data_IF_119427533624
#
_entry.id   IF_119427533624
#
_cell.length_a   1.000
_cell.length_b   1.000
_cell.length_c   1.000
_cell.angle_alpha   90.00
_cell.angle_beta   90.00
_cell.angle_gamma   90.00
#
_symmetry.space_group_name_H-M   'P 1'
#
loop_
_entity.id
_entity.type
_entity.pdbx_description
1 polymer ?
#
# COMPACT_ATOMS: atom_id res chain seq x y z
N UNK A 1 -18.67 3.85 2.92
CA UNK A 1 -17.75 4.19 1.49
C UNK A 1 -17.50 5.19 1.45
N UNK A 2 -16.08 5.12 1.21
CA UNK A 2 -15.26 6.63 1.35
C UNK A 2 -16.34 7.37 0.01
N UNK A 3 -16.55 8.71 0.36
CA UNK A 3 -16.95 10.03 -0.91
C UNK A 3 -16.52 9.97 -1.79
N UNK A 4 -15.61 9.51 -2.60
CA UNK A 4 -14.34 9.43 -3.60
C UNK A 4 -15.42 8.51 -4.40
N UNK A 5 -15.57 7.07 -3.90
CA UNK A 5 -16.33 6.07 -4.75
C UNK A 5 -17.62 6.29 -5.03
N UNK A 6 -18.60 6.89 -4.56
CA UNK A 6 -19.70 6.98 -5.11
C UNK A 6 -19.74 8.24 -5.93
N UNK A 7 -18.80 9.35 -5.88
CA UNK A 7 -18.80 10.58 -7.25
C UNK A 7 -18.21 9.44 -8.22
N UNK A 8 -17.25 8.52 -8.05
CA UNK A 8 -16.52 7.95 -9.34
C UNK A 8 -17.32 7.36 -10.47
N UNK A 9 -18.77 6.75 -9.34
CA UNK A 9 -19.44 6.09 -10.26
C UNK A 9 -21.45 6.91 -10.57
N UNK A 10 -21.13 7.93 -10.33
CA UNK A 10 -22.50 9.27 -9.89
C UNK A 10 -22.30 9.46 -11.90
N UNK A 11 -21.30 9.58 -12.85
CA UNK A 11 -21.64 9.94 -14.02
C UNK A 11 -22.30 8.93 -14.64
N UNK A 12 -22.70 7.75 -14.14
CA UNK A 12 -23.05 6.23 -14.92
C UNK A 12 -24.64 6.79 -14.03
N UNK A 13 -24.63 6.82 -13.28
CA UNK A 13 -26.05 6.97 -12.72
C UNK A 13 -26.81 8.03 -12.86
N UNK A 14 -26.25 9.31 -13.72
CA UNK A 14 -26.62 10.28 -13.85
C UNK A 14 -27.14 10.37 -15.21
N UNK A 15 -26.91 9.73 -15.46
CA UNK A 15 -26.57 9.35 -17.41
C UNK A 15 -25.67 10.10 -17.84
N UNK A 16 -24.70 10.91 -17.30
CA UNK A 16 -24.03 11.30 -17.95
C UNK A 16 -23.42 11.10 -18.84
N UNK A 17 -22.59 9.65 -18.41
CA UNK A 17 -22.03 8.85 -19.45
C UNK A 17 -22.26 7.13 -19.27
N UNK A 18 -22.96 6.43 -20.52
CA UNK A 18 -23.01 5.34 -20.44
C UNK A 18 -21.99 4.40 -20.17
N UNK A 19 -22.39 3.05 -19.02
CA UNK A 19 -21.81 1.96 -18.77
C UNK A 19 -21.72 1.23 -20.36
N UNK A 20 -20.63 0.40 -20.64
CA UNK A 20 -20.10 -0.22 -21.65
C UNK A 20 -21.36 -1.70 -21.56
N UNK A 21 -22.18 -1.89 -22.42
CA UNK A 21 -23.00 -2.88 -22.45
C UNK A 21 -22.33 -4.22 -22.59
N UNK A 22 -23.35 -5.29 -22.44
CA UNK A 22 -22.91 -6.74 -22.77
C UNK A 22 -21.69 -7.40 -22.37
N UNK A 23 -20.98 -8.04 -22.52
CA UNK A 23 -19.51 -8.72 -22.03
C UNK A 23 -18.40 -7.91 -22.06
N UNK A 24 -18.65 -6.71 -22.43
CA UNK A 24 -17.11 -5.59 -22.11
C UNK A 24 -16.88 -5.44 -20.63
N UNK A 25 -15.71 -5.63 -20.53
CA UNK A 25 -14.93 -5.34 -19.43
C UNK A 25 -14.96 -4.07 -19.02
N UNK A 26 -14.50 -3.25 -17.78
CA UNK A 26 -14.22 -2.42 -17.20
C UNK A 26 -13.01 -2.06 -15.95
N UNK A 27 -11.99 -2.01 -15.97
CA UNK A 27 -11.09 -1.98 -15.16
C UNK A 27 -11.45 -1.50 -14.01
N UNK A 28 -11.02 -1.32 -12.52
CA UNK A 28 -10.91 -0.42 -11.29
C UNK A 28 -9.82 -0.72 -10.69
N UNK A 29 -8.96 0.98 -10.99
CA UNK A 29 -7.78 0.90 -10.10
C UNK A 29 -8.14 1.36 -9.02
N UNK A 30 -7.00 0.97 -7.38
CA UNK A 30 -7.41 1.40 -6.76
C UNK A 30 -8.72 1.21 -6.08
N UNK A 31 -9.15 -0.10 -6.45
CA UNK A 31 -10.59 0.29 -6.52
C UNK A 31 -10.99 -0.22 -4.72
N UNK A 32 -12.08 0.39 -4.59
CA UNK A 32 -12.76 0.52 -2.71
C UNK A 32 -14.14 0.11 -3.41
N UNK A 33 -14.57 -0.56 -1.90
CA UNK A 33 -16.04 -1.39 -2.27
C UNK A 33 -17.31 -0.19 -2.80
N UNK A 34 -17.47 -0.60 -3.78
CA UNK A 34 -18.99 0.43 -4.67
C UNK A 34 -20.30 -0.64 -4.48
N UNK A 35 -20.96 0.93 -4.52
CA UNK A 35 -22.35 0.31 -4.81
C UNK A 35 -23.01 0.47 -5.49
N UNK A 36 -23.29 -0.45 -6.57
CA UNK A 36 -23.48 -0.61 -8.07
C UNK A 36 -24.22 -1.52 -7.83
N UNK A 37 -25.24 -2.11 -9.12
CA UNK A 37 -25.83 -3.07 -9.38
C UNK A 37 -25.07 -4.24 -10.19
N UNK A 38 -25.90 -5.35 -10.01
CA UNK A 38 -25.63 -6.65 -10.22
C UNK A 38 -24.64 -6.89 -11.50
N UNK A 39 -25.20 -6.58 -12.16
CA UNK A 39 -24.66 -6.70 -13.81
C UNK A 39 -23.45 -5.49 -13.95
N UNK A 40 -22.97 -4.69 -13.03
CA UNK A 40 -22.14 -3.77 -13.28
C UNK A 40 -20.93 -4.07 -12.57
N UNK A 41 -21.12 -4.51 -11.08
CA UNK A 41 -20.58 -5.85 -10.46
C UNK A 41 -19.83 -6.65 -11.28
N UNK A 42 -20.48 -7.64 -12.08
CA UNK A 42 -20.28 -8.93 -12.84
C UNK A 42 -19.08 -7.81 -13.82
N UNK A 43 -19.21 -6.80 -14.36
CA UNK A 43 -18.48 -6.45 -15.48
C UNK A 43 -16.82 -5.77 -14.89
N UNK A 44 -16.89 -5.67 -13.89
CA UNK A 44 -15.68 -4.80 -13.26
C UNK A 44 -14.53 -6.06 -12.69
N UNK A 45 -13.31 -5.66 -13.40
CA UNK A 45 -11.99 -5.91 -12.65
C UNK A 45 -11.66 -5.55 -12.14
N UNK A 46 -10.95 -5.55 -10.48
CA UNK A 46 -10.75 -4.48 -9.46
C UNK A 46 -9.51 -4.80 -9.22
N UNK A 47 -8.55 -3.70 -9.13
CA UNK A 47 -7.23 -3.98 -8.73
C UNK A 47 -7.33 -3.11 -7.29
N UNK A 48 -6.51 -4.05 -6.09
CA UNK A 48 -6.32 -3.19 -5.03
C UNK A 48 -5.21 -3.85 -4.28
N UNK A 49 -3.98 -2.95 -4.50
CA UNK A 49 -2.48 -3.75 -3.98
C UNK A 49 -2.88 -3.45 -2.13
N UNK A 50 -3.76 -3.11 -1.90
CA UNK A 50 -4.06 -2.87 -0.01
C UNK A 50 -4.67 -4.10 0.25
N UNK A 51 -4.19 -4.75 1.54
CA UNK A 51 -4.81 -6.10 1.71
C UNK A 51 -6.31 -6.17 2.12
N UNK A 52 -5.99 -5.40 2.94
CA UNK A 52 -7.21 -4.93 3.77
C UNK A 52 -8.66 -4.59 2.47
N UNK A 53 -8.11 -3.82 2.11
CA UNK A 53 -8.74 -3.21 0.69
C UNK A 53 -9.39 -4.60 -0.03
N UNK A 54 -8.22 -5.45 -0.82
CA UNK A 54 -8.66 -6.47 -1.56
C UNK A 54 -9.86 -7.50 -1.00
N UNK A 55 -9.25 -7.98 0.72
CA UNK A 55 -9.90 -8.32 1.43
C UNK A 55 -11.72 -8.32 1.56
N UNK A 56 -11.79 -6.84 1.91
CA UNK A 56 -13.28 -6.41 1.49
C UNK A 56 -13.96 -6.57 -0.17
N UNK A 57 -13.20 -6.48 -0.79
CA UNK A 57 -13.75 -6.53 -2.13
C UNK A 57 -14.24 -8.40 -2.67
N UNK A 58 -12.99 -8.91 -2.07
CA UNK A 58 -13.22 -10.12 -2.35
C UNK A 58 -14.20 -10.72 -1.63
N UNK A 59 -14.43 -10.73 -0.42
CA UNK A 59 -15.94 -10.73 0.58
C UNK A 59 -17.10 -10.31 -0.20
N UNK A 60 -17.13 -9.25 -0.29
CA UNK A 60 -18.31 -8.62 -1.45
C UNK A 60 -18.73 -9.64 -2.77
N UNK A 61 -17.01 -10.64 -3.31
CA UNK A 61 -18.14 -11.16 -4.31
C UNK A 61 -17.35 -10.52 -5.51
N UNK A 62 -16.21 -9.43 -5.41
CA UNK A 62 -16.08 -8.85 -6.77
C UNK A 62 -14.72 -9.61 -7.39
N UNK A 63 -14.64 -9.57 -8.24
CA UNK A 63 -13.63 -10.39 -8.94
C UNK A 63 -12.51 -9.49 -8.82
N UNK A 64 -11.31 -9.37 -7.95
CA UNK A 64 -10.50 -8.51 -7.60
C UNK A 64 -8.82 -9.23 -7.61
N UNK A 65 -7.77 -8.61 -8.38
CA UNK A 65 -6.11 -8.75 -8.05
C UNK A 65 -5.74 -7.89 -7.25
N UNK A 66 -4.37 -8.61 -6.48
CA UNK A 66 -3.54 -6.77 -6.07
C UNK A 66 -2.51 -6.31 -7.19
N UNK A 67 -3.00 -6.91 -8.13
CA UNK A 67 -2.78 -6.50 -9.77
C UNK A 67 -2.74 -6.59 -10.77
N UNK A 68 -3.59 -6.44 -11.69
CA UNK A 68 -4.28 -6.65 -12.90
C UNK A 68 -2.77 -6.63 -13.94
N UNK A 69 -3.03 -7.38 -14.63
CA UNK A 69 -2.02 -7.17 -15.74
C UNK A 69 -2.55 -5.63 -17.01
N UNK A 70 -1.18 -5.29 -17.33
CA UNK A 70 -1.08 -4.64 -18.71
C UNK A 70 -1.86 -5.22 -19.82
N UNK A 71 -1.92 -6.42 -19.72
CA UNK A 71 -2.40 -7.24 -21.05
C UNK A 71 -4.24 -7.52 -20.74
N UNK A 72 -4.82 -7.04 -22.01
CA UNK A 72 -6.11 -7.40 -22.44
C UNK A 72 -7.02 -5.99 -22.38
N UNK A 73 -6.72 -5.24 -23.44
CA UNK A 73 -7.43 -4.17 -23.78
C UNK A 73 -9.04 -4.25 -23.39
N UNK A 74 -9.41 -3.17 -22.33
CA UNK A 74 -10.94 -3.46 -21.72
C UNK A 74 -11.53 -1.68 -22.25
N UNK A 75 -13.20 -1.90 -22.19
CA UNK A 75 -13.69 -0.97 -22.74
C UNK A 75 -13.93 0.13 -22.02
N UNK A 76 -13.30 0.75 -20.52
CA UNK A 76 -13.66 1.65 -19.68
C UNK A 76 -12.16 1.04 -18.48
N UNK A 77 -12.08 2.56 -18.20
CA UNK A 77 -11.14 2.04 -16.75
C UNK A 77 -11.54 3.27 -15.53
N UNK A 78 -11.98 2.36 -14.45
CA UNK A 78 -12.34 3.95 -13.39
C UNK A 78 -10.72 3.91 -12.28
N UNK A 79 -10.42 4.68 -11.90
CA UNK A 79 -9.41 5.57 -11.08
C UNK A 79 -9.81 5.96 -9.96
N UNK A 80 -9.36 5.55 -9.08
CA UNK A 80 -9.55 6.28 -7.31
C UNK A 80 -8.27 7.12 -7.19
N UNK A 81 -8.52 7.95 -7.35
CA UNK A 81 -7.17 8.71 -6.83
C UNK A 81 -6.80 9.08 -5.13
N UNK A 82 -5.55 8.36 -4.82
CA UNK A 82 -4.87 8.31 -3.39
C UNK A 82 -4.74 10.00 -3.61
N UNK A 83 -3.75 10.31 -2.28
CA UNK A 83 -3.21 11.50 -1.24
C UNK A 83 -1.75 11.69 -2.47
N UNK A 84 -1.41 10.88 -3.22
CA UNK A 84 -0.21 10.83 -3.65
C UNK A 84 -0.57 11.18 -5.25
N UNK A 85 0.31 12.37 -5.61
CA UNK A 85 0.58 13.17 -6.85
C UNK A 85 0.99 12.02 -8.01
N UNK A 86 2.21 11.91 -7.82
CA UNK A 86 2.63 10.62 -8.87
C UNK A 86 2.07 9.60 -8.87
N UNK A 87 1.75 8.71 -8.06
CA UNK A 87 0.87 7.43 -7.66
C UNK A 87 -0.07 7.66 -8.62
N UNK A 88 -0.61 8.73 -8.34
CA UNK A 88 -1.92 8.97 -9.11
C UNK A 88 -1.94 9.32 -10.67
N UNK A 89 -1.18 10.06 -11.36
CA UNK A 89 -0.42 10.38 -12.56
C UNK A 89 0.00 8.76 -13.20
N UNK A 90 0.88 7.69 -12.67
CA UNK A 90 1.05 6.68 -13.11
C UNK A 90 -0.48 5.86 -13.01
N UNK A 91 -1.17 6.17 -12.04
CA UNK A 91 -2.51 5.03 -12.95
C UNK A 91 -3.34 5.44 -13.53
N UNK A 92 -3.51 7.11 -14.04
CA UNK A 92 -4.17 7.48 -15.02
C UNK A 92 -3.12 7.29 -16.53
N UNK A 93 -1.70 7.15 -16.23
CA UNK A 93 -1.09 7.28 -17.59
C UNK A 93 -1.47 5.72 -17.96
N UNK A 94 -1.21 4.58 -16.69
CA UNK A 94 -1.48 2.90 -17.07
C UNK A 94 -3.05 2.58 -17.70
N UNK A 95 -4.20 3.37 -16.77
CA UNK A 95 -5.20 3.53 -17.38
C UNK A 95 -5.65 3.59 -19.13
N UNK A 96 -4.79 4.97 -19.71
CA UNK A 96 -4.44 4.88 -20.27
C UNK A 96 -4.19 4.24 -21.47
N UNK A 97 -3.67 3.02 -21.27
CA UNK A 97 -2.37 1.92 -22.03
C UNK A 97 -3.97 0.94 -21.64
N UNK A 98 -4.33 0.31 -20.64
CA UNK A 98 -5.08 -0.46 -20.47
C UNK A 98 -6.54 -0.84 -21.49
N UNK A 99 -6.73 0.61 -21.85
CA UNK A 99 -8.29 1.36 -21.83
C UNK A 99 -7.66 1.25 -23.99
N UNK A 100 -8.98 0.51 -24.94
CA UNK A 100 -8.79 0.64 -26.22
C UNK A 100 -9.39 2.17 -26.62
N UNK A 101 -8.66 2.34 -27.67
CA UNK A 101 -9.42 3.34 -28.73
C UNK A 101 -10.91 3.12 -28.70
N UNK A 102 -11.34 4.61 -28.57
CA UNK A 102 -12.97 4.63 -28.18
C UNK A 102 -13.50 4.73 -26.72
N UNK A 103 -12.60 3.62 -26.08
CA UNK A 103 -12.68 3.54 -24.84
C UNK A 103 -12.59 4.73 -23.65
N UNK A 104 -12.47 4.35 -22.83
CA UNK A 104 -12.92 5.57 -21.27
C UNK A 104 -11.86 5.51 -19.93
N UNK A 105 -11.76 6.65 -19.84
CA UNK A 105 -11.45 6.28 -18.34
C UNK A 105 -12.43 7.76 -17.26
N UNK A 106 -12.42 7.38 -16.58
CA UNK A 106 -12.72 7.92 -15.16
C UNK A 106 -12.08 8.02 -13.82
N UNK A 107 -12.10 9.06 -13.56
CA UNK A 107 -10.86 9.12 -12.44
C UNK A 107 -11.73 10.49 -11.50
N UNK A 108 -11.78 9.90 -9.96
CA UNK A 108 -12.54 10.58 -8.82
C UNK A 108 -11.31 10.37 -7.50
N UNK A 109 -11.58 11.71 -6.99
CA UNK A 109 -11.03 11.54 -5.68
C UNK A 109 -11.39 12.97 -4.95
N UNK A 110 -11.05 13.27 -3.50
CA UNK A 110 -11.31 14.23 -3.04
C UNK A 110 -10.75 15.34 -3.41
N UNK A 111 -11.82 16.14 -2.56
CA UNK A 111 -11.21 17.98 -3.05
C UNK A 111 -9.84 18.06 -2.31
N UNK A 112 -9.86 17.81 -1.44
CA UNK A 112 -8.39 18.33 -0.29
C UNK A 112 -7.32 17.35 -0.50
N UNK A 113 -7.64 16.09 -1.25
CA UNK A 113 -6.71 15.29 -1.88
C UNK A 113 -6.00 15.78 -3.30
N UNK A 114 -6.26 16.86 -3.61
CA UNK A 114 -5.86 17.58 -4.99
C UNK A 114 -6.51 16.84 -6.01
N UNK A 115 -7.39 16.40 -6.07
CA UNK A 115 -8.38 15.88 -7.57
C UNK A 115 -8.56 16.91 -8.32
N UNK A 116 -8.76 18.56 -8.06
CA UNK A 116 -8.59 19.17 -9.11
C UNK A 116 -7.28 19.53 -10.00
N UNK A 117 -6.41 19.86 -8.98
CA UNK A 117 -5.01 19.24 -9.58
C UNK A 117 -4.56 18.56 -10.76
N UNK A 118 -5.11 17.27 -10.31
CA UNK A 118 -5.05 15.56 -11.03
C UNK A 118 -5.86 16.31 -12.36
N UNK A 119 -6.92 16.97 -12.27
CA UNK A 119 -7.76 17.25 -13.54
C UNK A 119 -7.19 18.13 -14.48
N UNK A 120 -6.62 19.15 -13.82
CA UNK A 120 -5.93 20.28 -14.49
C UNK A 120 -4.56 19.73 -15.45
N UNK A 121 -3.75 18.36 -14.97
CA UNK A 121 -2.88 17.70 -15.63
C UNK A 121 -3.17 16.97 -16.62
N UNK A 122 -4.21 16.08 -16.03
CA UNK A 122 -4.75 15.48 -17.16
C UNK A 122 -5.46 16.19 -18.55
N UNK A 123 -5.98 17.35 -18.43
CA UNK A 123 -6.66 18.75 -19.35
C UNK A 123 -5.44 18.82 -19.96
N UNK A 124 -4.20 18.72 -19.80
CA UNK A 124 -3.16 19.30 -20.86
C UNK A 124 -2.71 18.40 -21.54
N UNK A 125 -3.06 17.26 -21.79
CA UNK A 125 -2.77 16.13 -22.30
C UNK A 125 -4.13 15.36 -23.16
N UNK A 126 -5.26 15.44 -22.74
CA UNK A 126 -6.66 14.88 -22.96
C UNK A 126 -7.63 15.85 -23.19
N UNK A 127 -8.76 15.54 -23.58
CA UNK A 127 -9.93 16.50 -23.94
C UNK A 127 -10.74 15.98 -22.57
N UNK A 128 -10.98 16.71 -21.69
CA UNK A 128 -12.07 16.36 -20.52
C UNK A 128 -13.29 16.64 -20.99
N UNK A 129 -14.13 15.07 -21.26
CA UNK A 129 -15.46 14.86 -22.05
C UNK A 129 -16.22 15.44 -20.87
N UNK A 130 -16.07 15.42 -20.03
CA UNK A 130 -16.83 15.98 -18.42
C UNK A 130 -16.29 15.50 -17.33
N UNK A 131 -17.50 16.03 -15.99
CA UNK A 131 -16.76 15.98 -14.98
C UNK A 131 -17.65 16.42 -13.49
N UNK A 132 -18.53 15.85 -12.97
CA UNK A 132 -19.04 16.11 -11.48
C UNK A 132 -18.90 16.33 -10.23
N UNK A 133 -19.14 16.93 -9.56
CA UNK A 133 -18.56 16.89 -8.36
C UNK A 133 -20.24 17.16 -7.24
N UNK A 134 -19.91 15.69 -6.10
CA UNK A 134 -20.63 15.69 -5.09
C UNK A 134 -19.65 14.61 -4.26
N UNK A 135 -20.37 15.19 -2.94
CA UNK A 135 -19.51 14.14 -1.49
C UNK A 135 -18.01 14.46 -0.95
N UNK A 136 -18.26 15.96 -1.26
CA UNK A 136 -16.96 16.33 -1.14
C UNK A 136 -15.81 15.70 -2.25
N UNK A 137 -15.94 15.02 -3.27
CA UNK A 137 -15.18 14.62 -3.98
C UNK A 137 -15.39 15.93 -5.52
N UNK A 138 -14.56 14.71 -6.92
CA UNK A 138 -15.29 14.96 -7.98
C UNK A 138 -14.41 14.23 -8.82
N UNK A 139 -15.61 13.65 -9.96
CA UNK A 139 -14.87 12.69 -10.87
C UNK A 139 -14.95 13.51 -12.49
N UNK A 140 -14.11 13.35 -13.07
CA UNK A 140 -13.82 13.67 -14.12
C UNK A 140 -13.32 12.50 -15.44
N UNK A 141 -13.41 12.89 -16.65
CA UNK A 141 -13.84 11.57 -17.75
C UNK A 141 -12.99 11.94 -18.75
N UNK A 142 -12.83 11.47 -19.53
CA UNK A 142 -12.11 11.17 -21.05
C UNK A 142 -12.23 10.26 -21.66
N UNK A 143 -12.15 10.00 -23.44
CA UNK A 143 -12.13 9.03 -24.34
C UNK A 143 -10.56 8.65 -24.27
N UNK A 144 -10.34 7.52 -24.46
CA UNK A 144 -8.96 6.86 -24.99
C UNK A 144 -8.54 7.22 -26.14
N UNK A 145 -8.08 8.48 -26.99
CA UNK A 145 -7.81 8.08 -28.40
C UNK A 145 -6.68 7.00 -29.18
N UNK A 146 -6.22 7.33 -30.32
CA UNK A 146 -5.31 6.67 -30.82
C UNK A 146 -3.73 6.68 -30.43
N UNK A 147 -3.27 7.88 -29.68
CA UNK A 147 -1.95 8.29 -29.61
C UNK A 147 -2.16 7.88 -28.16
N UNK A 148 -1.27 7.04 -27.47
CA UNK A 148 -1.21 6.95 -26.14
C UNK A 148 -0.95 7.75 -25.23
N UNK A 149 -2.17 8.86 -24.55
CA UNK A 149 -2.08 10.04 -23.86
C UNK A 149 -1.06 9.45 -22.35
N UNK A 150 -0.25 10.37 -22.63
CA UNK A 150 0.32 9.89 -21.25
C UNK A 150 1.46 9.07 -21.23
N UNK A 151 1.80 8.58 -22.79
CA UNK A 151 3.16 7.85 -23.15
C UNK A 151 4.99 8.59 -22.39
N UNK A 152 4.75 9.95 -21.63
CA UNK A 152 5.77 10.54 -21.11
C UNK A 152 5.87 10.18 -19.51
N UNK A 153 5.02 9.57 -19.34
CA UNK A 153 5.22 8.95 -17.86
C UNK A 153 5.19 7.66 -17.82
N UNK A 154 6.94 7.63 -17.65
CA UNK A 154 7.55 6.30 -17.26
C UNK A 154 6.63 5.83 -15.79
N UNK A 155 7.15 4.40 -15.66
CA UNK A 155 6.91 3.62 -13.99
C UNK A 155 8.51 4.50 -13.33
N UNK A 156 8.12 5.73 -12.75
CA UNK A 156 9.57 6.05 -11.77
C UNK A 156 9.37 4.85 -10.74
N UNK A 157 10.42 4.27 -11.05
CA UNK A 157 11.82 3.75 -10.03
C UNK A 157 12.54 4.73 -9.78
N UNK A 158 12.72 4.86 -7.85
CA UNK A 158 13.45 6.09 -7.85
C UNK A 158 14.80 5.12 -6.71
N UNK A 159 15.76 5.10 -7.05
CA UNK A 159 17.12 4.60 -6.30
C UNK A 159 17.06 5.65 -4.75
N UNK A 160 17.00 4.82 -4.01
CA UNK A 160 17.48 5.76 -2.56
C UNK A 160 17.94 4.95 -2.12
N UNK A 161 19.36 5.63 -1.17
CA UNK A 161 20.67 5.16 -0.32
C UNK A 161 21.63 4.40 -2.10
N UNK A 162 21.41 5.08 -2.83
CA UNK A 162 22.37 4.14 -3.96
C UNK A 162 22.25 3.33 -4.24
N UNK A 163 20.78 2.07 -3.74
CA UNK A 163 20.55 0.72 -4.04
C UNK A 163 19.09 0.61 -4.35
N UNK A 164 18.17 0.94 -3.03
CA UNK A 164 16.52 0.62 -2.94
C UNK A 164 16.40 1.10 -4.18
N UNK A 165 15.55 -0.29 -4.79
CA UNK A 165 14.36 0.45 -6.11
C UNK A 165 12.88 0.68 -5.11
N UNK A 166 12.86 1.81 -5.12
CA UNK A 166 11.09 2.41 -4.54
C UNK A 166 10.26 2.83 -5.87
N UNK A 167 9.32 3.14 -4.90
CA UNK A 167 8.27 3.64 -6.12
C UNK A 167 7.30 5.05 -5.98
N UNK A 168 6.48 5.57 -6.30
CA UNK A 168 5.39 6.48 -5.37
C UNK A 168 3.97 5.67 -4.95
N UNK A 169 4.01 6.21 -3.75
CA UNK A 169 2.75 6.19 -3.12
C UNK A 169 3.61 4.63 -1.90
N UNK A 170 4.43 4.13 -1.89
CA UNK A 170 5.51 3.68 -0.44
C UNK A 170 5.81 4.28 -0.02
N UNK A 171 5.82 4.25 1.47
CA UNK A 171 6.30 4.42 2.69
C UNK A 171 8.01 4.83 2.00
N UNK A 172 8.15 6.28 2.65
CA UNK A 172 8.95 7.09 2.83
C UNK A 172 9.89 6.70 1.01
N UNK A 173 9.26 6.67 -0.07
CA UNK A 173 9.65 6.06 -1.11
C UNK A 173 11.03 7.14 -1.35
N UNK A 174 11.12 8.43 -0.98
CA UNK A 174 12.38 9.26 -1.82
C UNK A 174 13.61 9.01 -0.93
N UNK A 175 13.63 8.67 -0.13
CA UNK A 175 15.02 8.38 1.46
C UNK A 175 14.31 7.69 2.15
N UNK A 176 15.49 7.20 3.17
CA UNK A 176 15.64 6.41 4.27
C UNK A 176 14.58 7.27 5.28
N UNK A 177 14.00 6.22 5.96
CA UNK A 177 13.03 6.82 6.93
C UNK A 177 14.31 7.07 8.35
N UNK A 178 14.31 8.05 8.97
CA UNK A 178 15.23 8.42 10.12
C UNK A 178 14.88 7.33 11.38
N UNK A 179 13.29 7.17 11.50
CA UNK A 179 13.32 6.28 12.29
C UNK A 179 13.79 4.59 12.25
N UNK A 180 13.57 4.49 10.95
CA UNK A 180 13.97 2.98 10.59
C UNK A 180 15.44 3.30 10.29
N UNK A 181 16.36 4.19 9.75
CA UNK A 181 17.66 4.78 10.26
C UNK A 181 18.07 3.96 11.52
N UNK A 182 17.06 4.85 12.53
CA UNK A 182 17.42 4.44 13.95
C UNK A 182 17.35 3.24 14.69
N UNK A 183 16.34 2.65 14.38
CA UNK A 183 16.12 1.28 14.64
C UNK A 183 17.27 0.21 14.07
N UNK A 184 17.56 0.28 12.50
CA UNK A 184 18.81 -0.41 12.33
C UNK A 184 20.05 -0.29 13.00
N UNK A 185 20.16 0.91 13.54
CA UNK A 185 21.90 1.35 14.25
C UNK A 185 22.05 -0.12 15.43
N UNK A 186 21.16 -0.36 15.40
CA UNK A 186 20.59 -1.54 16.71
C UNK A 186 20.57 -2.89 16.65
N UNK A 187 20.50 -3.29 15.23
CA UNK A 187 21.09 -4.91 14.93
C UNK A 187 22.08 -4.91 15.30
N UNK A 188 21.95 -6.57 15.80
CA UNK A 188 23.18 -6.79 16.14
C UNK A 188 23.43 -8.40 16.48
N UNK A 189 24.25 -8.91 16.63
CA UNK A 189 24.51 -10.73 15.94
C UNK A 189 23.26 -11.75 17.06
N UNK A 190 22.79 -11.16 18.24
CA UNK A 190 22.03 -11.53 18.66
C UNK A 190 20.53 -11.63 18.50
N UNK A 191 20.01 -11.32 17.07
CA UNK A 191 18.94 -11.39 16.00
C UNK A 191 19.48 -12.85 15.06
N UNK A 192 18.91 -13.30 15.92
CA UNK A 192 18.97 -15.10 15.13
C UNK A 192 17.58 -15.84 14.93
N UNK A 193 17.97 -17.41 14.66
CA UNK A 193 16.39 -18.22 14.47
C UNK A 193 15.72 -17.39 13.40
N UNK A 194 14.49 -17.75 13.73
CA UNK A 194 13.06 -17.78 13.12
C UNK A 194 13.01 -15.63 13.26
N UNK A 195 13.32 -15.20 11.98
CA UNK A 195 12.90 -13.67 12.51
C UNK A 195 11.95 -12.90 11.19
N UNK A 196 11.04 -12.02 11.85
CA UNK A 196 10.26 -11.29 10.95
C UNK A 196 10.10 -9.66 10.92
N UNK A 197 10.29 -9.11 10.21
CA UNK A 197 9.79 -7.91 9.83
C UNK A 197 8.21 -7.17 9.30
N UNK A 198 7.92 -6.82 10.83
CA UNK A 198 6.35 -6.58 10.43
C UNK A 198 6.02 -5.11 10.00
N UNK A 199 5.77 -5.02 8.95
CA UNK A 199 5.18 -3.39 7.92
C UNK A 199 6.60 -3.34 7.63
N UNK A 200 7.15 -4.57 6.73
CA UNK A 200 8.72 -4.47 5.61
C UNK A 200 8.86 -3.41 4.98
N UNK A 201 7.53 -2.45 4.27
CA UNK A 201 7.77 -1.72 3.53
C UNK A 201 8.75 -2.24 2.02
N UNK A 202 9.55 -1.38 1.60
CA UNK A 202 10.37 -1.45 0.63
C UNK A 202 11.51 -2.77 0.71
N UNK A 203 11.59 -3.05 2.34
CA UNK A 203 13.03 -3.79 2.62
C UNK A 203 13.92 -3.44 3.49
N UNK A 204 14.35 -2.33 3.44
CA UNK A 204 14.99 -1.37 4.27
C UNK A 204 15.41 -1.98 5.68
N UNK A 205 14.56 -2.35 6.71
CA UNK A 205 14.83 -2.44 7.96
C UNK A 205 15.66 -4.20 7.64
N UNK A 206 15.21 -4.91 6.25
CA UNK A 206 14.75 -6.39 6.31
C UNK A 206 16.16 -6.33 5.98
N UNK A 207 17.21 -5.46 4.75
CA UNK A 207 18.29 -5.96 4.17
C UNK A 207 19.28 -5.39 4.96
N UNK A 208 19.48 -4.16 6.42
CA UNK A 208 20.21 -3.97 7.60
C UNK A 208 19.89 -5.11 8.19
N UNK A 209 19.05 -5.08 8.69
CA UNK A 209 19.21 -6.55 9.81
C UNK A 209 19.64 -7.50 9.16
N UNK A 210 19.46 -8.41 7.63
CA UNK A 210 20.54 -9.26 7.07
C UNK A 210 22.22 -8.86 7.03
N UNK A 211 22.47 -7.50 6.99
CA UNK A 211 23.87 -7.08 7.12
C UNK A 211 25.11 -7.14 8.52
N UNK A 212 23.78 -6.98 9.69
CA UNK A 212 24.26 -6.90 10.52
C UNK A 212 24.08 -8.11 11.50
N UNK A 213 23.38 -8.88 11.19
CA UNK A 213 23.11 -10.25 11.98
C UNK A 213 22.78 -11.70 10.76
N UNK A 214 22.89 -12.91 11.24
CA UNK A 214 22.50 -13.89 10.49
C UNK A 214 21.35 -14.73 10.69
N UNK A 215 20.03 -14.47 10.45
CA UNK A 215 19.23 -15.25 11.26
C UNK A 215 18.91 -16.53 10.14
N UNK A 216 18.34 -17.50 10.42
CA UNK A 216 17.98 -18.77 9.76
C UNK A 216 17.26 -18.37 8.97
N UNK A 217 15.97 -18.02 8.97
CA UNK A 217 15.03 -17.00 8.62
C UNK A 217 14.50 -15.88 8.51
N UNK A 218 14.14 -15.46 7.36
CA UNK A 218 13.35 -14.09 7.44
C UNK A 218 11.65 -14.03 6.54
N UNK A 219 10.90 -13.53 7.56
CA UNK A 219 9.51 -13.39 7.04
C UNK A 219 9.28 -11.84 7.47
N UNK A 220 8.92 -11.49 5.75
CA UNK A 220 8.34 -10.46 5.63
C UNK A 220 7.04 -9.98 5.50
N UNK A 221 6.70 -9.11 6.17
CA UNK A 221 4.88 -9.05 6.54
C UNK A 221 4.64 -7.01 5.92
N UNK A 222 3.64 -7.18 4.54
CA UNK A 222 3.28 -6.07 4.97
C UNK A 222 2.06 -6.00 4.08
N UNK A 223 0.92 -4.94 4.38
CA UNK A 223 -0.40 -5.08 3.74
C UNK A 223 -0.20 -4.13 2.35
N UNK A 224 0.95 -3.60 1.89
CA UNK A 224 1.05 -2.58 0.65
C UNK A 224 1.77 -3.88 -0.53
N UNK A 225 0.96 -4.42 -1.43
CA UNK A 225 1.20 -5.52 -2.35
C UNK A 225 2.59 -4.61 -2.86
N UNK A 226 2.80 -3.29 -3.72
CA UNK A 226 3.66 -2.91 -4.46
C UNK A 226 4.98 -2.66 -3.22
N UNK A 227 4.42 -2.66 -2.22
CA UNK A 227 6.11 -2.50 -1.70
C UNK A 227 6.66 -3.44 -0.98
N UNK A 228 5.34 -4.57 -1.14
CA UNK A 228 6.35 -5.98 -0.82
C UNK A 228 6.67 -6.53 -2.06
N UNK A 229 6.46 -7.15 -3.34
CA UNK A 229 7.14 -6.87 -4.55
C UNK A 229 8.49 -6.33 -4.36
N UNK A 230 8.26 -5.03 -4.05
CA UNK A 230 9.86 -3.88 -4.42
C UNK A 230 10.97 -4.68 -3.37
N UNK A 231 10.60 -4.69 -1.62
CA UNK A 231 10.99 -5.56 -1.02
C UNK A 231 11.71 -7.07 -1.62
N UNK A 232 10.88 -7.71 -2.07
CA UNK A 232 11.84 -9.40 -2.41
C UNK A 232 12.44 -8.37 -3.75
N UNK A 233 12.72 -7.79 -4.47
CA UNK A 233 13.52 -7.16 -5.51
C UNK A 233 14.40 -6.29 -4.62
N UNK A 234 14.83 -5.74 -3.99
CA UNK A 234 15.89 -5.47 -3.29
C UNK A 234 16.29 -5.93 -2.08
N UNK A 235 15.93 -7.36 -1.51
CA UNK A 235 16.68 -8.22 -0.94
C UNK A 235 17.03 -9.70 -1.59
N UNK A 236 17.00 -9.32 -3.23
CA UNK A 236 17.19 -10.39 -4.38
C UNK A 236 18.64 -10.63 -3.87
N UNK A 237 19.53 -10.36 -3.67
CA UNK A 237 21.19 -10.35 -3.12
C UNK A 237 21.32 -11.30 -1.62
N UNK A 238 20.59 -11.21 -0.53
CA UNK A 238 20.55 -11.85 0.13
C UNK A 238 19.99 -13.27 0.16
N UNK A 239 18.96 -13.37 -0.78
CA UNK A 239 18.17 -14.49 -0.71
C UNK A 239 18.65 -16.29 -0.96
N UNK A 240 20.15 -15.29 -1.22
CA UNK A 240 21.07 -17.03 -1.63
C UNK A 240 21.60 -17.90 -0.26
N UNK A 241 21.58 -16.63 0.58
CA UNK A 241 22.36 -17.14 2.13
C UNK A 241 21.19 -17.22 3.18
N UNK A 242 19.89 -16.49 2.75
CA UNK A 242 19.51 -16.18 4.19
C UNK A 242 17.70 -16.98 3.18
N UNK A 243 16.47 -17.74 3.42
CA UNK A 243 15.52 -18.15 2.85
C UNK A 243 14.75 -16.90 3.50
N UNK A 244 14.41 -16.02 2.83
CA UNK A 244 13.56 -15.10 2.71
C UNK A 244 11.60 -15.16 2.42
N UNK A 245 10.92 -15.05 3.40
CA UNK A 245 9.59 -15.40 2.51
C UNK A 245 8.63 -13.99 2.71
N UNK A 246 8.16 -14.03 1.88
CA UNK A 246 7.02 -12.59 1.15
C UNK A 246 5.43 -13.15 2.06
N UNK A 247 4.80 -12.58 2.68
CA UNK A 247 3.51 -12.46 3.26
C UNK A 247 2.64 -10.93 2.79
N UNK A 248 1.99 -11.12 1.82
CA UNK A 248 0.81 -10.18 1.51
C UNK A 248 -0.13 -9.96 2.59
N UNK A 249 0.24 -9.12 3.90
CA UNK A 249 -1.15 -9.64 4.91
C UNK A 249 -1.11 -8.72 5.52
N UNK A 250 -2.20 -8.13 6.53
CA UNK A 250 -2.94 -7.54 7.36
C UNK A 250 -2.95 -7.97 8.14
N UNK A 251 -1.55 -7.11 8.83
CA UNK A 251 -1.33 -7.66 10.84
C UNK A 251 -1.99 -7.44 11.75
N UNK A 252 -3.15 -6.42 11.15
CA UNK A 252 -4.68 -5.50 12.26
C UNK A 252 -5.69 -6.31 12.07
N UNK A 253 -5.70 -7.52 11.21
CA UNK A 253 -6.88 -8.46 10.99
C UNK A 253 -6.74 -9.59 10.68
N UNK A 254 -5.37 -9.92 10.14
CA UNK A 254 -5.42 -11.07 10.05
C UNK A 254 -4.11 -12.11 11.54
N UNK A 255 -4.48 -13.11 11.50
CA UNK A 255 -3.73 -13.76 12.67
C UNK A 255 -2.38 -14.91 12.09
N UNK A 256 -1.55 -14.36 12.24
CA UNK A 256 -0.33 -14.98 12.22
C UNK A 256 0.08 -16.27 12.81
N UNK A 257 0.46 -17.55 11.65
CA UNK A 257 -0.14 -18.50 12.37
C UNK A 257 1.31 -19.09 12.88
N UNK A 258 2.35 -18.36 12.94
CA UNK A 258 3.98 -18.92 13.11
C UNK A 258 4.21 -18.20 14.22
N UNK A 259 5.56 -18.72 15.05
CA UNK A 259 6.30 -18.23 16.06
C UNK A 259 7.51 -17.83 15.98
N UNK A 260 7.88 -16.77 16.14
CA UNK A 260 9.20 -16.04 15.49
C UNK A 260 10.24 -16.43 17.12
N UNK A 261 11.41 -15.91 16.74
CA UNK A 261 12.72 -16.03 18.11
C UNK A 261 12.62 -14.23 18.07
N UNK A 262 12.87 -13.09 17.09
CA UNK A 262 12.58 -11.97 17.19
C UNK A 262 11.60 -10.90 15.75
N UNK A 263 11.12 -10.43 16.38
CA UNK A 263 10.18 -9.31 15.34
C UNK A 263 11.00 -7.96 15.33
N UNK A 264 11.23 -7.44 14.19
CA UNK A 264 11.75 -5.96 13.91
C UNK A 264 10.57 -5.46 13.31
N UNK A 265 10.14 -4.15 13.50
CA UNK A 265 9.03 -3.15 13.30
C UNK A 265 9.38 -1.72 12.69
N UNK A 266 9.19 -0.90 12.41
CA UNK A 266 8.59 0.42 12.56
C UNK A 266 6.73 0.39 11.86
N UNK A 267 6.18 0.31 13.18
CA UNK A 267 4.98 0.71 12.48
C UNK A 267 4.28 2.12 12.04
N UNK A 268 3.35 1.22 10.85
CA UNK A 268 2.94 2.83 10.37
C UNK A 268 1.90 3.63 11.30
N UNK A 269 2.33 5.67 11.05
CA UNK A 269 1.88 5.81 11.92
C UNK A 269 0.87 6.93 11.21
N UNK A 270 0.77 7.11 9.68
CA UNK A 270 0.05 8.30 9.26
C UNK A 270 -0.87 7.88 8.43
N UNK A 271 -1.81 6.63 8.11
CA UNK A 271 -1.95 5.71 7.67
C UNK A 271 -3.83 6.48 7.42
N UNK A 272 -4.12 7.45 7.77
CA UNK A 272 -5.48 7.84 7.33
C UNK A 272 -6.54 7.73 8.71
N UNK A 273 -7.59 6.97 8.33
CA UNK A 273 -8.92 7.47 9.17
C UNK A 273 -9.25 6.65 10.11
N UNK A 274 -8.23 5.69 10.83
CA UNK A 274 -8.18 4.61 12.12
C UNK A 274 -7.36 6.31 13.30
N UNK A 275 -7.28 6.23 14.31
CA UNK A 275 -6.49 7.29 15.02
C UNK A 275 -5.65 6.00 15.27
N UNK A 276 -3.91 7.28 14.69
CA UNK A 276 -2.94 6.65 14.23
C UNK A 276 -2.51 5.44 15.89
N UNK A 277 -2.76 5.71 17.07
CA UNK A 277 -2.23 4.43 17.82
C UNK A 277 -2.88 3.75 17.58
N UNK A 278 -3.70 2.93 17.33
CA UNK A 278 -4.69 1.96 17.50
C UNK A 278 -3.98 0.85 16.15
N UNK A 279 -4.04 1.73 14.83
CA UNK A 279 -3.52 0.59 14.17
C UNK A 279 -1.76 0.08 14.53
N UNK A 280 -0.62 0.87 15.23
CA UNK A 280 0.34 0.57 16.13
C UNK A 280 0.29 -0.71 17.10
N UNK A 281 -0.99 -0.53 18.00
CA UNK A 281 -1.13 -1.27 19.12
C UNK A 281 -1.47 -2.30 18.76
N UNK A 282 -2.19 -2.38 17.77
CA UNK A 282 -2.82 -3.92 16.85
C UNK A 282 -1.48 -4.35 16.03
N UNK A 283 -0.45 -3.47 15.52
CA UNK A 283 0.87 -4.38 15.55
C UNK A 283 1.43 -4.70 16.64
N UNK A 284 1.86 -3.97 18.15
CA UNK A 284 2.00 -4.71 18.87
C UNK A 284 1.72 -5.70 19.48
N UNK A 285 0.22 -5.97 19.57
CA UNK A 285 -0.67 -7.24 20.25
C UNK A 285 -0.09 -8.15 19.08
N UNK A 286 -0.41 -8.22 17.87
CA UNK A 286 0.64 -8.91 16.44
C UNK A 286 1.63 -9.41 16.67
N UNK A 287 2.73 -9.01 17.09
CA UNK A 287 4.19 -9.50 17.60
C UNK A 287 4.23 -9.85 18.94
N UNK A 288 3.21 -9.97 19.86
CA UNK A 288 3.03 -10.17 21.15
C UNK A 288 2.54 -11.61 21.01
N UNK A 289 1.58 -11.99 19.96
CA UNK A 289 1.14 -13.08 19.70
C UNK A 289 2.08 -14.29 18.58
N UNK A 290 2.84 -13.63 18.13
CA UNK A 290 4.00 -14.01 17.20
C UNK A 290 4.76 -14.64 17.43
N UNK A 291 5.42 -14.18 18.69
CA UNK A 291 6.60 -14.49 19.30
C UNK A 291 6.86 -16.00 19.91
N UNK A 292 7.66 -16.34 20.02
CA UNK A 292 7.85 -17.91 20.83
C UNK A 292 8.04 -16.98 22.31
N UNK A 293 7.76 -18.03 23.16
CA UNK A 293 7.93 -18.03 24.64
C UNK A 293 9.35 -17.32 24.94
N UNK A 294 9.86 -16.25 25.22
CA UNK A 294 10.99 -15.37 25.47
C UNK A 294 11.57 -14.97 23.79
N UNK A 295 10.59 -15.03 23.28
CA UNK A 295 10.87 -14.01 21.88
C UNK A 295 11.19 -12.64 21.97
N UNK A 296 11.75 -11.82 21.21
CA UNK A 296 11.86 -10.27 21.24
C UNK A 296 11.49 -9.81 20.12
N UNK A 297 10.80 -8.77 20.84
CA UNK A 297 10.62 -7.27 19.58
C UNK A 297 11.37 -6.37 19.78
N UNK A 298 12.04 -6.12 18.56
CA UNK A 298 12.89 -4.40 18.60
C UNK A 298 12.31 -3.83 17.44
N UNK A 299 11.16 -2.69 18.37
CA UNK A 299 10.69 -1.76 17.52
C UNK A 299 10.97 -0.07 17.77
N UNK A 300 11.08 0.40 16.83
CA UNK A 300 11.09 1.87 17.01
C UNK A 300 9.27 2.40 16.25
N UNK A 301 9.01 3.71 17.08
CA UNK A 301 8.24 5.00 16.97
C UNK A 301 7.95 6.11 17.26
N UNK A 302 7.50 7.16 16.78
CA UNK A 302 7.91 8.46 16.92
C UNK A 302 7.27 8.31 18.57
N UNK A 303 8.13 9.79 19.29
CA UNK A 303 7.91 9.69 20.98
C UNK A 303 6.96 9.55 21.28
N UNK A 304 5.64 10.75 20.37
CA UNK A 304 4.72 11.55 21.16
C UNK A 304 3.62 10.14 20.49
N UNK A 305 3.71 9.01 20.43
CA UNK A 305 3.15 8.02 20.31
C UNK A 305 2.54 7.31 21.71
N UNK A 306 1.69 6.51 22.23
CA UNK A 306 0.90 6.01 23.52
C UNK A 306 1.43 5.02 23.77
N UNK A 307 2.58 3.79 23.19
CA UNK A 307 2.50 2.46 22.97
C UNK A 307 2.74 1.87 24.32
N UNK A 308 3.34 2.39 25.11
CA UNK A 308 3.78 2.24 26.46
C UNK A 308 2.95 0.86 27.18
N UNK A 309 1.59 1.35 27.15
CA UNK A 309 0.27 0.41 27.47
C UNK A 309 0.35 -0.79 27.04
N UNK A 310 -0.01 -1.04 25.45
CA UNK A 310 0.17 -1.80 24.57
C UNK A 310 1.48 -3.18 24.81
N UNK A 311 2.63 -2.16 24.84
CA UNK A 311 3.91 -3.09 25.03
C UNK A 311 4.15 -3.71 26.43
N UNK A 312 3.39 -3.28 27.23
CA UNK A 312 3.12 -3.55 29.02
C UNK A 312 1.91 -4.60 29.10
N UNK A 313 1.24 -4.80 27.93
CA UNK A 313 -0.32 -5.93 27.98
C UNK A 313 0.20 -6.82 27.68
N UNK A 314 1.45 -6.51 26.07
CA UNK A 314 1.90 -7.95 25.40
C UNK A 314 3.07 -8.67 26.31
N UNK A 315 3.98 -7.99 27.01
CA UNK A 315 5.17 -8.24 27.22
C UNK A 315 6.12 -8.04 28.55
N UNK A 316 6.65 -9.46 29.18
CA UNK A 316 6.51 -9.05 30.76
C UNK A 316 7.64 -8.11 30.74
N UNK A 317 9.09 -7.51 30.01
CA UNK A 317 9.99 -6.50 30.15
C UNK A 317 9.87 -5.99 28.92
N UNK A 318 9.82 -4.51 28.87
CA UNK A 318 10.27 -3.54 27.84
C UNK A 318 11.46 -2.52 28.05
N UNK A 319 12.52 -2.62 27.47
CA UNK A 319 13.68 -2.04 27.51
C UNK A 319 13.30 -0.67 27.04
N UNK A 320 13.53 0.34 27.37
CA UNK A 320 14.21 1.70 26.72
C UNK A 320 15.63 1.49 25.73
N UNK A 321 15.81 1.40 24.45
CA UNK A 321 17.32 1.36 24.06
C UNK A 321 17.90 2.69 24.10
N UNK A 322 16.89 3.54 23.09
CA UNK A 322 17.49 4.62 22.95
C UNK A 322 16.24 5.92 22.23
N UNK A 323 16.23 6.99 22.88
CA UNK A 323 15.44 7.83 22.03
C UNK A 323 16.23 9.31 21.56
N UNK A 324 15.77 9.23 20.36
CA UNK A 324 16.72 10.42 19.56
C UNK A 324 15.70 11.02 18.15
N UNK A 325 15.99 12.07 17.60
CA UNK A 325 15.74 12.22 16.32
C UNK A 325 14.18 12.45 16.77
N UNK A 326 13.25 12.25 17.49
CA UNK A 326 11.54 12.13 17.28
C UNK A 326 11.11 10.54 17.86
N UNK A 327 12.48 9.86 17.88
CA UNK A 327 11.87 8.12 17.54
C UNK A 327 12.61 7.83 19.39
N UNK A 328 11.64 6.91 19.80
CA UNK A 328 11.71 6.21 20.65
C UNK A 328 12.15 4.38 19.98
N UNK A 329 13.75 3.60 20.25
CA UNK A 329 13.51 2.34 20.01
C UNK A 329 13.32 1.80 21.20
N UNK A 330 12.71 0.60 21.30
CA UNK A 330 12.26 -0.70 22.55
C UNK A 330 12.84 -1.77 21.88
N UNK A 331 13.25 -2.13 23.02
CA UNK A 331 13.11 -4.09 22.87
C UNK A 331 12.18 -4.43 24.29
N UNK A 332 11.30 -5.35 23.39
CA UNK A 332 10.45 -6.18 24.58
C UNK A 332 10.52 -7.96 24.65
N UNK A 333 10.10 -8.08 25.59
CA UNK A 333 10.62 -9.81 25.60
C UNK A 333 9.27 -10.30 25.70
N UNK A 334 8.60 -11.44 25.12
CA UNK A 334 7.48 -12.32 25.34
C UNK A 334 7.70 -12.59 26.58
#
# INVERSE_FOLDING_TARGET
>A
MSSSVKTLFLPFESGARGWPSGTERVAFLNAQLPDVADDMRRSLDCEQGHRAGFLHLQRAGFAVKPELPDLDVCAGCLVLAGKHRAENQMMIARAGRMVRPGGFVAVAGDKNLGIASLRKWAASRVEIAGSLAKHHATVFWFTVGSGAPFSDIAEATETVDDRFQTAPGMFSSGKVDPGSALLASHFDKRISGQVADFGCGWGFLSARLLEAAKPERLALYEAHWPSLRAAERNLEAFSRDVAIEANWFDLSSEPVARQFDWIVMNPPFHSGRASEPDLGKAFIAAASRALKPNGRLLMVANRKLPYEQALAQGFRRVVPIVEADGFKVVEAVR
#
